data_IF_489280495227
#
_entry.id   IF_489280495227
#
_cell.length_a   1.000
_cell.length_b   1.000
_cell.length_c   1.000
_cell.angle_alpha   90.00
_cell.angle_beta   90.00
_cell.angle_gamma   90.00
#
_symmetry.space_group_name_H-M   'P 1'
#
loop_
_entity.id
_entity.type
_entity.pdbx_description
1 polymer ?
#
# COMPACT_ATOMS: atom_id res chain seq x y z
N UNK A 1 -30.19 13.46 -19.60
CA UNK A 1 -29.00 13.96 -19.21
C UNK A 1 -27.67 13.15 -19.19
N UNK A 2 -27.00 13.42 -20.08
CA UNK A 2 -25.54 12.79 -20.41
C UNK A 2 -24.63 13.17 -19.14
N UNK A 3 -24.90 12.00 -18.19
CA UNK A 3 -23.61 12.50 -17.01
C UNK A 3 -22.16 11.85 -17.93
N UNK A 4 -21.39 13.13 -17.56
CA UNK A 4 -20.32 12.90 -17.82
C UNK A 4 -19.05 11.20 -17.30
N UNK A 5 -18.62 10.46 -17.52
CA UNK A 5 -17.97 9.08 -17.39
C UNK A 5 -17.23 9.86 -16.02
N UNK A 6 -17.52 8.55 -14.96
CA UNK A 6 -16.74 9.13 -13.49
C UNK A 6 -15.24 9.58 -13.61
N UNK A 7 -14.84 10.50 -13.13
CA UNK A 7 -13.72 10.91 -13.23
C UNK A 7 -12.24 9.74 -12.86
N UNK A 8 -11.68 8.94 -13.06
CA UNK A 8 -10.19 8.45 -13.06
C UNK A 8 -9.46 8.73 -12.22
N UNK A 9 -8.92 8.67 -10.93
CA UNK A 9 -7.28 9.01 -10.49
C UNK A 9 -6.55 7.92 -10.75
N UNK A 10 -5.53 8.54 -11.52
CA UNK A 10 -4.20 7.55 -11.92
C UNK A 10 -3.10 7.77 -11.09
N UNK A 11 -3.07 8.46 -10.07
CA UNK A 11 -1.65 8.41 -9.16
C UNK A 11 -1.80 8.28 -7.36
N UNK A 12 -2.25 7.17 -7.17
CA UNK A 12 -2.70 6.69 -5.66
C UNK A 12 -1.69 6.11 -5.01
N UNK A 13 -1.44 5.16 -3.89
CA UNK A 13 -0.75 4.43 -3.30
C UNK A 13 -1.73 3.98 -2.37
N UNK A 14 -1.00 2.26 -1.93
CA UNK A 14 -1.93 1.39 -1.48
C UNK A 14 -0.79 0.31 -0.86
N UNK A 15 -0.62 0.08 0.27
CA UNK A 15 -0.11 -1.03 1.20
C UNK A 15 -0.51 -2.11 1.72
N UNK A 16 -0.07 -3.34 1.74
CA UNK A 16 -0.77 -4.32 2.76
C UNK A 16 -1.35 -3.73 4.48
N UNK A 17 -1.81 -4.12 4.90
CA UNK A 17 -2.22 -4.21 6.29
C UNK A 17 -1.04 -4.37 7.19
N UNK A 18 -0.56 -5.93 6.41
CA UNK A 18 0.44 -6.23 7.56
C UNK A 18 1.39 -7.05 5.96
N UNK A 19 3.17 -6.22 6.86
CA UNK A 19 4.14 -6.53 6.21
C UNK A 19 4.56 -7.93 6.49
N UNK A 20 5.30 -9.02 6.15
CA UNK A 20 6.26 -8.94 6.23
C UNK A 20 7.29 -8.98 6.82
N UNK A 21 8.05 -9.68 7.91
CA UNK A 21 9.64 -9.36 8.60
C UNK A 21 10.38 -9.47 7.39
N UNK A 22 10.47 -8.58 6.90
CA UNK A 22 11.23 -8.80 5.89
C UNK A 22 12.66 -8.57 6.03
N UNK A 23 13.18 -8.04 6.84
CA UNK A 23 14.34 -7.88 7.74
C UNK A 23 15.19 -9.06 8.68
N UNK A 24 13.88 -9.69 9.03
CA UNK A 24 14.47 -11.39 9.77
C UNK A 24 14.22 -12.14 8.51
N UNK A 25 13.17 -12.22 7.32
CA UNK A 25 13.32 -13.28 7.03
C UNK A 25 14.73 -13.17 5.82
N UNK A 26 15.04 -11.88 5.48
CA UNK A 26 16.60 -11.92 4.62
C UNK A 26 17.56 -11.70 5.10
N UNK A 27 18.23 -11.73 6.67
CA UNK A 27 18.78 -11.37 7.37
C UNK A 27 19.74 -10.10 7.28
N UNK A 28 19.11 -9.33 6.96
CA UNK A 28 19.70 -7.95 7.05
C UNK A 28 18.26 -6.73 6.77
N UNK A 29 18.44 -5.57 7.17
CA UNK A 29 17.64 -4.47 7.65
C UNK A 29 17.66 -3.72 6.46
N UNK A 30 16.42 -2.36 6.64
CA UNK A 30 16.51 -1.55 5.45
C UNK A 30 14.96 -1.31 4.94
N UNK A 31 14.11 -2.93 5.39
CA UNK A 31 12.89 -2.47 5.28
C UNK A 31 12.04 -1.87 5.98
N UNK A 32 10.82 -1.55 5.25
CA UNK A 32 9.62 -0.90 5.85
C UNK A 32 8.55 -1.96 6.60
N UNK A 33 8.53 -1.95 7.72
CA UNK A 33 7.14 -2.43 8.83
C UNK A 33 6.37 -1.61 9.26
N UNK A 34 5.04 -2.45 9.48
CA UNK A 34 3.98 -1.52 10.03
C UNK A 34 3.73 -1.87 11.51
N UNK A 35 3.75 -0.65 12.06
CA UNK A 35 3.53 -0.97 13.63
C UNK A 35 2.46 -0.09 13.96
N UNK A 36 1.34 -1.25 14.00
CA UNK A 36 0.11 -0.45 14.68
C UNK A 36 -0.38 -0.18 15.93
N UNK A 37 -0.50 1.20 16.33
CA UNK A 37 -0.63 1.30 17.73
C UNK A 37 -2.18 2.04 18.03
N UNK A 38 -2.89 2.65 17.15
CA UNK A 38 -4.12 2.56 17.74
C UNK A 38 -5.42 1.87 16.52
N UNK A 39 -6.93 1.77 16.79
CA UNK A 39 -7.61 1.44 15.11
C UNK A 39 -7.50 2.13 14.69
N UNK A 40 -7.01 1.56 12.76
CA UNK A 40 -7.05 2.72 12.16
C UNK A 40 -5.97 3.61 11.50
N UNK A 41 -4.82 2.95 12.51
CA UNK A 41 -3.41 3.84 12.45
C UNK A 41 -2.08 2.69 12.51
N UNK A 42 -1.46 3.71 11.68
CA UNK A 42 -0.17 2.12 11.24
C UNK A 42 0.82 3.09 11.80
N UNK A 43 2.24 3.06 11.93
CA UNK A 43 3.63 3.93 11.57
C UNK A 43 4.50 2.65 10.73
N UNK A 44 5.05 3.59 9.85
CA UNK A 44 5.66 3.18 8.77
C UNK A 44 7.03 3.18 9.31
N UNK A 45 7.33 2.29 9.87
CA UNK A 45 9.16 2.00 10.22
C UNK A 45 9.86 1.55 9.25
N UNK A 46 10.73 2.05 9.21
CA UNK A 46 12.11 1.59 8.90
C UNK A 46 13.85 1.58 9.72
N UNK A 47 13.68 0.01 10.12
CA UNK A 47 14.36 -0.25 10.87
C UNK A 47 13.91 0.72 12.24
N UNK A 48 14.72 1.22 13.08
CA UNK A 48 13.97 2.11 14.25
C UNK A 48 13.68 3.33 13.86
N UNK A 49 13.49 4.07 12.85
CA UNK A 49 13.41 4.88 12.21
C UNK A 49 11.74 5.26 11.87
N UNK A 50 11.11 6.17 12.30
CA UNK A 50 9.45 6.61 12.21
C UNK A 50 10.09 7.68 10.64
N UNK A 51 9.15 6.79 9.72
CA UNK A 51 9.26 7.08 8.11
C UNK A 51 7.60 8.35 8.18
N UNK A 52 6.68 7.48 8.52
CA UNK A 52 5.43 8.47 8.20
C UNK A 52 4.40 7.75 8.87
N UNK A 53 3.58 8.51 9.24
CA UNK A 53 2.18 7.41 9.97
C UNK A 53 1.33 7.25 9.24
N UNK A 54 0.35 6.33 8.74
CA UNK A 54 -0.66 6.08 8.12
C UNK A 54 -1.96 5.65 8.47
N UNK A 55 -2.95 6.20 8.06
CA UNK A 55 -4.79 5.82 8.21
C UNK A 55 -5.07 4.17 7.34
N UNK A 56 -5.93 4.17 7.90
CA UNK A 56 -6.63 2.84 7.57
C UNK A 56 -6.92 2.86 5.59
N UNK A 57 -7.08 4.18 5.30
CA UNK A 57 -7.23 4.46 3.64
C UNK A 57 -6.21 4.32 3.00
N UNK A 58 -4.52 3.82 4.18
CA UNK A 58 -3.76 3.44 2.56
C UNK A 58 -3.82 1.98 2.60
N UNK A 59 -4.56 1.05 3.51
CA UNK A 59 -4.45 -0.34 3.31
C UNK A 59 -5.85 -0.90 3.06
N UNK A 60 -7.11 -0.25 3.48
CA UNK A 60 -8.46 -0.80 3.98
C UNK A 60 -9.06 -0.57 2.52
N UNK A 61 -9.13 -1.03 1.74
CA UNK A 61 -10.33 -1.35 0.20
C UNK A 61 -11.73 0.04 0.71
N UNK A 62 -12.40 -0.25 1.78
CA UNK A 62 -13.76 0.02 1.87
C UNK A 62 -13.33 1.21 2.34
N UNK A 63 -13.12 1.64 3.09
CA UNK A 63 -11.98 3.25 3.60
C UNK A 63 -11.76 3.80 2.37
N UNK A 64 -11.26 3.83 1.55
CA UNK A 64 -10.62 4.20 0.17
C UNK A 64 -12.04 4.64 -0.80
N UNK A 65 -12.63 3.57 -1.03
CA UNK A 65 -13.67 3.48 -1.58
C UNK A 65 -14.92 4.96 -0.91
N UNK A 66 -15.22 4.83 0.10
CA UNK A 66 -15.92 5.34 0.77
C UNK A 66 -15.03 7.22 0.70
N UNK A 67 -13.66 7.25 0.61
CA UNK A 67 -12.91 8.83 0.23
C UNK A 67 -13.19 8.76 -1.44
N UNK A 68 -13.35 8.13 -2.30
CA UNK A 68 -13.47 8.27 -3.64
C UNK A 68 -15.17 8.53 -3.62
N UNK A 69 -15.82 8.19 -3.19
CA UNK A 69 -17.38 8.17 -3.19
C UNK A 69 -17.46 9.90 -2.72
N UNK A 70 -17.03 10.09 -1.47
CA UNK A 70 -16.45 11.63 -0.83
C UNK A 70 -16.36 12.48 -2.02
N UNK A 71 -14.97 12.08 -2.86
CA UNK A 71 -14.33 12.70 -3.36
C UNK A 71 -14.92 12.84 -5.04
N UNK A 72 -16.03 12.29 -5.50
CA UNK A 72 -16.55 11.92 -6.63
C UNK A 72 -15.26 11.37 -8.18
N UNK A 73 -14.70 10.07 -7.25
CA UNK A 73 -13.78 9.83 -7.86
C UNK A 73 -14.41 8.22 -8.31
N UNK A 74 -14.38 8.04 -9.44
CA UNK A 74 -14.85 6.63 -10.10
C UNK A 74 -14.33 5.36 -9.89
N UNK A 75 -12.65 5.86 -10.25
CA UNK A 75 -12.18 4.48 -10.63
C UNK A 75 -10.44 5.37 -10.05
N UNK A 76 -9.71 4.57 -8.96
CA UNK A 76 -8.65 4.53 -8.91
C UNK A 76 -7.40 4.07 -9.35
N UNK A 77 -6.24 4.01 -10.51
CA UNK A 77 -5.52 3.07 -10.66
C UNK A 77 -4.44 2.86 -9.15
N UNK A 78 -4.33 2.02 -8.77
CA UNK A 78 -3.52 1.58 -7.54
C UNK A 78 -2.03 1.35 -7.87
N UNK A 79 -1.12 1.95 -7.30
CA UNK A 79 0.28 1.36 -6.75
C UNK A 79 0.44 1.41 -5.52
N UNK A 80 2.00 0.59 -5.68
CA UNK A 80 2.34 0.74 -4.11
C UNK A 80 2.93 1.95 -3.43
N UNK A 81 3.37 2.18 -2.13
CA UNK A 81 3.89 3.59 -1.87
C UNK A 81 5.84 3.32 -2.11
N UNK A 82 6.26 4.36 -2.89
CA UNK A 82 7.55 4.77 -2.89
C UNK A 82 8.68 3.94 -2.43
N UNK A 83 8.67 4.34 -0.95
CA UNK A 83 9.18 3.84 0.00
C UNK A 83 9.64 2.18 -0.17
N UNK A 84 8.87 1.49 -0.52
CA UNK A 84 8.71 0.09 -0.83
C UNK A 84 9.15 -0.50 -1.93
N UNK A 85 9.91 0.19 -3.29
CA UNK A 85 10.18 -0.18 -3.93
C UNK A 85 11.28 -1.27 -3.71
N UNK A 86 12.32 -0.83 -2.69
CA UNK A 86 13.07 -1.85 -2.31
C UNK A 86 14.41 -2.07 -3.47
N UNK A 87 14.77 -1.24 -4.16
CA UNK A 87 15.72 -1.49 -5.51
C UNK A 87 17.30 -1.63 -4.99
N UNK A 88 17.63 -1.52 -3.70
CA UNK A 88 18.87 -1.08 -3.00
C UNK A 88 18.63 -2.67 -2.34
N UNK A 89 18.19 -3.44 -2.78
CA UNK A 89 18.50 -5.24 -2.05
C UNK A 89 18.96 -6.20 -3.05
N UNK A 90 19.41 -7.31 -2.67
CA UNK A 90 19.84 -8.25 -3.41
C UNK A 90 18.28 -8.52 -4.19
N UNK A 91 18.29 -8.92 -6.01
CA UNK A 91 17.81 -8.90 -6.69
C UNK A 91 16.46 -10.09 -6.59
N UNK A 92 17.08 -11.67 -5.71
CA UNK A 92 16.03 -11.76 -5.25
C UNK A 92 15.03 -11.80 -4.48
N UNK A 93 15.60 -10.91 -3.42
CA UNK A 93 14.97 -10.37 -2.21
C UNK A 93 14.13 -9.49 -2.41
N UNK A 94 14.53 -8.57 -3.20
CA UNK A 94 13.68 -7.49 -4.17
C UNK A 94 12.33 -8.46 -4.73
N UNK A 95 12.38 -8.88 -5.85
CA UNK A 95 12.04 -10.06 -6.52
C UNK A 95 10.85 -10.59 -5.61
N UNK A 96 10.99 -10.51 -4.23
CA UNK A 96 9.90 -11.47 -3.25
C UNK A 96 9.37 -10.60 -2.87
N UNK A 97 10.05 -9.25 -2.45
CA UNK A 97 8.93 -8.03 -1.88
C UNK A 97 8.45 -7.59 -2.82
N UNK A 98 8.75 -7.68 -4.04
CA UNK A 98 7.91 -7.10 -5.45
C UNK A 98 6.66 -8.10 -5.71
N UNK A 99 6.92 -9.31 -6.03
CA UNK A 99 5.86 -9.85 -6.11
C UNK A 99 4.40 -9.87 -4.82
N UNK A 100 5.02 -10.21 -3.27
CA UNK A 100 3.89 -10.07 -2.24
C UNK A 100 3.33 -8.76 -2.37
N UNK A 101 3.99 -7.46 -3.00
CA UNK A 101 3.12 -6.43 -3.48
C UNK A 101 2.37 -6.09 -4.26
N UNK A 102 2.69 -7.17 -5.57
CA UNK A 102 2.08 -7.18 -6.26
C UNK A 102 0.79 -7.54 -6.59
N UNK A 103 0.70 -9.54 -6.09
CA UNK A 103 0.50 -9.82 -5.32
C UNK A 103 -1.57 -9.25 -4.60
N UNK A 104 -0.89 -8.43 -3.31
CA UNK A 104 -2.00 -7.66 -2.72
C UNK A 104 -2.97 -6.83 -3.64
N UNK A 105 -1.74 -5.65 -4.55
CA UNK A 105 -2.75 -4.73 -5.22
C UNK A 105 -3.18 -6.19 -6.22
N UNK A 106 -3.22 -7.20 -6.29
CA UNK A 106 -3.91 -7.59 -7.58
C UNK A 106 -5.08 -8.37 -6.47
N UNK A 107 -5.08 -8.69 -5.64
CA UNK A 107 -6.04 -8.97 -4.67
C UNK A 107 -7.08 -8.03 -4.08
N UNK A 108 -6.90 -7.02 -3.79
CA UNK A 108 -7.46 -5.63 -3.44
C UNK A 108 -8.30 -5.51 -4.73
N UNK A 109 -7.72 -5.25 -6.17
CA UNK A 109 -8.45 -5.17 -7.41
C UNK A 109 -9.76 -6.25 -7.26
N UNK A 110 -8.76 -7.44 -7.12
CA UNK A 110 -9.84 -8.76 -7.42
C UNK A 110 -11.50 -8.34 -6.66
N UNK A 111 -11.12 -7.94 -5.55
CA UNK A 111 -12.67 -7.68 -4.68
C UNK A 111 -13.53 -6.57 -5.19
N UNK A 112 -12.90 -5.32 -5.96
CA UNK A 112 -13.88 -4.74 -6.17
C UNK A 112 -13.32 -4.17 -8.37
N UNK A 113 -13.66 -4.70 -8.87
CA UNK A 113 -12.89 -4.66 -9.97
C UNK A 113 -13.70 -3.78 -10.88
#
# INVERSE_FOLDING_TARGET
MNSLPAPIDIHTHLIPEHIPHFAERFGYGGFIRLEHHCPGCARMMKDDVLFREIEANNWDPAARIHDCDRHGVGVQVLSTVPVMFSYWTFGRDGAAVAEFLNDHLAEVVAGNP
#
